data_IF_683977231073
#
_entry.id   IF_683977231073
#
_cell.length_a   1.000
_cell.length_b   1.000
_cell.length_c   1.000
_cell.angle_alpha   90.00
_cell.angle_beta   90.00
_cell.angle_gamma   90.00
#
_symmetry.space_group_name_H-M   'P 1'
#
loop_
_entity.id
_entity.type
_entity.pdbx_description
1 polymer ?
#
# COMPACT_ATOMS: atom_id res chain seq x y z
N UNK A 1 2.03 -12.23 16.56
CA UNK A 1 2.19 -12.65 18.29
C UNK A 1 3.41 -13.44 18.58
N UNK A 2 3.94 -13.06 19.36
CA UNK A 2 5.63 -13.35 19.43
C UNK A 2 5.19 -14.84 20.23
N UNK A 3 4.20 -15.43 20.57
CA UNK A 3 4.02 -17.01 21.00
C UNK A 3 3.46 -18.45 19.47
N UNK A 4 3.28 -17.67 18.46
CA UNK A 4 3.30 -18.84 17.45
C UNK A 4 4.94 -18.71 16.70
N UNK A 5 5.48 -18.02 16.64
CA UNK A 5 7.19 -17.87 16.53
C UNK A 5 7.72 -19.36 17.13
N UNK A 6 7.63 -19.01 18.44
CA UNK A 6 8.34 -20.01 19.48
C UNK A 6 7.61 -20.56 19.58
N UNK A 7 6.25 -20.94 18.81
CA UNK A 7 6.17 -22.49 18.64
C UNK A 7 7.02 -23.30 17.56
N UNK A 8 6.65 -22.24 16.79
CA UNK A 8 7.86 -22.96 15.25
C UNK A 8 9.12 -23.34 15.48
N UNK A 9 9.66 -22.53 16.19
CA UNK A 9 10.92 -22.80 16.77
C UNK A 9 11.01 -24.04 17.38
N UNK A 10 10.65 -24.04 18.64
CA UNK A 10 10.36 -25.61 18.62
C UNK A 10 10.06 -26.92 18.22
N UNK A 11 9.83 -26.78 17.15
CA UNK A 11 9.49 -27.67 16.15
C UNK A 11 10.59 -28.16 15.25
N UNK A 12 11.76 -26.88 15.39
CA UNK A 12 13.16 -27.30 14.53
C UNK A 12 13.21 -26.26 13.18
N UNK A 13 11.43 -25.35 13.47
CA UNK A 13 11.20 -24.89 12.01
C UNK A 13 12.64 -23.55 11.99
N UNK A 14 13.49 -23.43 11.15
CA UNK A 14 13.95 -21.70 10.71
C UNK A 14 13.12 -20.70 10.28
N UNK A 15 13.21 -19.90 11.38
CA UNK A 15 12.71 -18.32 11.02
C UNK A 15 13.63 -17.49 10.63
N UNK A 16 13.27 -16.71 9.64
CA UNK A 16 13.36 -15.69 8.54
C UNK A 16 12.50 -14.26 9.37
N UNK A 17 13.20 -12.94 9.44
CA UNK A 17 12.38 -11.88 9.23
C UNK A 17 12.06 -11.20 7.96
N UNK A 18 11.05 -10.35 7.93
CA UNK A 18 10.73 -9.64 6.63
C UNK A 18 10.09 -8.22 6.96
N UNK A 19 10.74 -7.54 6.35
CA UNK A 19 9.55 -5.94 6.92
C UNK A 19 9.39 -5.46 5.10
N UNK A 20 7.87 -4.81 5.87
CA UNK A 20 6.96 -3.98 4.22
C UNK A 20 6.34 -2.83 5.03
N UNK A 21 6.15 -2.26 4.45
CA UNK A 21 4.58 -1.06 4.87
C UNK A 21 3.27 -1.55 4.47
N UNK A 22 2.48 -0.56 4.93
CA UNK A 22 1.02 -0.64 4.39
C UNK A 22 0.61 1.06 4.25
N UNK A 23 -0.22 1.44 2.83
CA UNK A 23 -0.70 2.72 2.75
C UNK A 23 -1.48 3.40 3.93
N UNK A 24 -1.89 4.70 3.66
CA UNK A 24 -2.88 4.99 3.96
C UNK A 24 -3.96 4.47 4.07
N UNK A 25 -4.50 4.35 4.72
CA UNK A 25 -6.60 4.16 4.76
C UNK A 25 -7.38 5.55 4.67
N UNK A 26 -7.55 5.51 2.95
CA UNK A 26 -8.93 7.06 2.92
C UNK A 26 -10.09 6.88 2.87
N UNK A 27 -10.83 7.97 3.27
CA UNK A 27 -12.32 8.15 2.99
C UNK A 27 -12.33 8.21 1.53
N UNK A 28 -13.47 7.58 0.91
CA UNK A 28 -13.56 7.45 -0.46
C UNK A 28 -14.21 8.85 -0.61
N UNK A 29 -15.32 8.98 0.36
CA UNK A 29 -15.97 10.41 0.21
C UNK A 29 -15.44 11.46 -0.27
N UNK A 30 -13.94 11.78 -0.15
CA UNK A 30 -12.82 12.80 0.13
C UNK A 30 -12.49 12.72 -1.22
N UNK A 31 -12.10 11.68 -2.19
CA UNK A 31 -11.14 11.37 -3.36
C UNK A 31 -12.56 12.10 -4.11
N UNK A 32 -11.60 12.73 -5.44
CA UNK A 32 -12.03 13.73 -6.37
C UNK A 32 -11.69 12.56 -7.63
N UNK A 33 -12.43 11.71 -7.64
CA UNK A 33 -12.72 10.66 -9.25
C UNK A 33 -12.86 11.28 -10.22
N UNK A 34 -13.53 12.27 -10.86
CA UNK A 34 -13.56 12.68 -11.78
C UNK A 34 -12.73 12.72 -13.11
N UNK A 35 -11.33 13.37 -12.48
CA UNK A 35 -10.42 12.80 -13.42
C UNK A 35 -9.30 11.61 -13.94
N UNK A 36 -10.18 11.03 -12.65
CA UNK A 36 -9.02 9.66 -12.64
C UNK A 36 -9.85 8.57 -13.71
N UNK A 37 -8.44 7.48 -14.34
CA UNK A 37 -9.06 6.61 -14.83
C UNK A 37 -9.72 5.31 -14.07
N UNK A 38 -10.91 4.59 -14.68
CA UNK A 38 -11.90 3.73 -14.51
C UNK A 38 -11.04 2.27 -14.28
N UNK A 39 -10.88 1.22 -13.47
CA UNK A 39 -10.82 -0.21 -13.73
C UNK A 39 -11.82 -0.85 -13.36
N UNK A 40 -12.60 -1.47 -14.34
CA UNK A 40 -13.62 -2.41 -14.07
C UNK A 40 -13.23 -3.47 -13.78
N UNK A 41 -13.52 -4.42 -12.51
CA UNK A 41 -13.86 -5.96 -13.25
C UNK A 41 -13.58 -6.59 -14.02
N UNK A 42 -13.50 -8.04 -14.53
CA UNK A 42 -13.86 -8.94 -15.55
C UNK A 42 -15.42 -8.90 -15.57
N UNK A 43 -15.66 -8.52 -16.79
CA UNK A 43 -17.17 -8.29 -17.29
C UNK A 43 -17.70 -9.74 -17.02
N UNK A 44 -17.29 -10.98 -16.87
CA UNK A 44 -17.56 -12.32 -16.46
C UNK A 44 -16.30 -13.09 -15.67
N UNK A 45 -16.86 -12.34 -14.33
CA UNK A 45 -15.60 -12.83 -13.09
C UNK A 45 -15.45 -14.48 -13.08
N UNK A 46 -14.18 -15.37 -13.41
CA UNK A 46 -13.24 -16.57 -13.37
C UNK A 46 -13.44 -16.79 -11.72
N UNK A 47 -13.97 -17.82 -11.33
CA UNK A 47 -13.85 -18.71 -10.26
C UNK A 47 -12.45 -19.32 -10.05
N UNK A 48 -11.70 -19.38 -9.23
CA UNK A 48 -10.43 -19.12 -8.29
C UNK A 48 -10.18 -21.40 -8.40
N UNK A 49 -11.29 -21.65 -8.59
CA UNK A 49 -11.48 -23.01 -8.23
C UNK A 49 -12.85 -23.70 -9.13
N UNK A 50 -12.16 -25.14 -9.98
CA UNK A 50 -13.05 -25.60 -11.03
C UNK A 50 -14.32 -26.43 -10.12
N UNK A 51 -14.22 -26.28 -8.50
CA UNK A 51 -15.34 -26.59 -7.90
C UNK A 51 -16.66 -25.59 -7.87
N UNK A 52 -15.68 -24.31 -8.09
CA UNK A 52 -17.08 -23.15 -8.05
C UNK A 52 -18.00 -23.06 -8.68
N UNK A 53 -18.55 -22.58 -8.47
CA UNK A 53 -20.19 -22.10 -9.44
C UNK A 53 -19.49 -20.28 -10.23
N UNK A 54 -20.29 -20.08 -10.36
CA UNK A 54 -20.61 -18.74 -11.01
C UNK A 54 -20.42 -17.93 -10.04
N UNK A 55 -19.23 -16.73 -10.01
CA UNK A 55 -19.72 -15.52 -9.38
C UNK A 55 -20.44 -14.30 -9.28
N UNK A 56 -21.26 -14.76 -8.40
CA UNK A 56 -22.37 -13.72 -8.61
C UNK A 56 -22.43 -12.22 -7.63
N UNK A 57 -21.21 -12.01 -6.95
CA UNK A 57 -20.57 -10.91 -6.38
C UNK A 57 -20.67 -9.47 -6.96
N UNK A 58 -21.49 -8.80 -6.33
CA UNK A 58 -21.40 -7.09 -7.21
C UNK A 58 -20.14 -7.05 -7.66
N UNK A 59 -19.39 -6.51 -8.09
CA UNK A 59 -17.98 -6.04 -8.54
C UNK A 59 -18.09 -4.10 -8.38
N UNK A 60 -17.21 -4.18 -7.67
CA UNK A 60 -16.99 -2.64 -7.82
C UNK A 60 -15.32 -2.47 -8.30
N UNK A 61 -15.59 -0.93 -9.07
CA UNK A 61 -14.40 -0.55 -9.77
C UNK A 61 -13.09 -0.05 -9.21
N UNK A 62 -11.85 -0.61 -9.34
CA UNK A 62 -10.86 0.31 -8.90
C UNK A 62 -10.70 1.67 -9.82
N UNK A 63 -10.00 2.87 -9.38
CA UNK A 63 -9.33 4.03 -9.95
C UNK A 63 -7.90 3.92 -9.87
N UNK A 64 -7.56 4.65 -11.21
CA UNK A 64 -6.10 4.69 -11.33
C UNK A 64 -5.48 6.21 -10.98
N UNK A 65 -4.77 6.39 -10.08
CA UNK A 65 -3.57 7.75 -10.18
C UNK A 65 -2.28 7.50 -9.90
N UNK A 66 -1.74 8.77 -9.87
CA UNK A 66 -0.32 8.50 -9.84
C UNK A 66 0.56 9.54 -9.09
N UNK A 67 1.94 9.14 -8.40
CA UNK A 67 2.38 10.06 -8.04
C UNK A 67 2.80 11.24 -9.08
N UNK A 68 3.22 11.71 -8.43
CA UNK A 68 3.98 13.48 -9.53
C UNK A 68 5.23 13.49 -8.92
N UNK A 69 6.00 13.98 -9.72
CA UNK A 69 7.80 14.83 -9.25
C UNK A 69 7.47 15.39 -7.82
N UNK A 70 6.47 16.20 -7.72
CA UNK A 70 6.24 16.86 -5.95
C UNK A 70 5.78 15.85 -4.99
N UNK A 71 5.31 14.89 -5.41
CA UNK A 71 5.57 13.40 -4.44
C UNK A 71 6.94 13.26 -4.06
N UNK A 72 7.31 12.57 -5.07
CA UNK A 72 8.55 12.11 -5.36
C UNK A 72 9.98 13.30 -4.36
N UNK A 73 9.83 14.28 -4.70
CA UNK A 73 10.92 15.32 -3.83
C UNK A 73 10.28 15.38 -1.98
N UNK A 74 9.23 15.24 -2.40
CA UNK A 74 8.41 15.26 -0.44
C UNK A 74 9.01 14.08 -0.10
N UNK A 75 8.64 13.13 -0.51
CA UNK A 75 9.54 11.72 -0.32
C UNK A 75 10.69 11.77 -0.07
N UNK A 76 11.63 11.79 -0.89
CA UNK A 76 12.76 11.96 -0.96
C UNK A 76 13.66 12.95 0.30
N UNK A 77 13.39 14.22 0.11
CA UNK A 77 13.95 15.22 1.51
C UNK A 77 13.28 14.82 2.90
N UNK A 78 12.42 13.66 3.19
CA UNK A 78 12.00 12.62 3.91
C UNK A 78 12.60 11.10 4.15
N UNK A 79 12.92 10.78 3.28
CA UNK A 79 13.31 9.37 2.99
C UNK A 79 14.05 8.60 4.89
N UNK A 80 15.21 9.64 5.17
CA UNK A 80 15.76 9.37 6.67
C UNK A 80 14.95 9.03 7.91
N UNK A 81 13.66 10.05 7.37
CA UNK A 81 12.50 9.25 8.42
C UNK A 81 11.52 8.89 8.80
N UNK A 82 11.59 7.78 8.11
CA UNK A 82 11.12 6.22 7.64
C UNK A 82 11.38 5.58 8.24
N UNK A 83 10.34 4.40 9.33
CA UNK A 83 10.77 3.48 9.71
C UNK A 83 11.71 2.21 9.57
N UNK A 84 11.56 2.44 8.09
CA UNK A 84 11.95 1.28 7.43
C UNK A 84 13.65 1.85 7.32
N UNK A 85 14.02 3.00 6.83
CA UNK A 85 15.34 3.62 6.83
C UNK A 85 16.05 4.08 7.93
N UNK A 86 15.41 4.17 9.22
CA UNK A 86 16.27 5.13 10.31
C UNK A 86 16.41 3.55 11.27
N UNK A 87 16.67 2.56 10.69
CA UNK A 87 17.12 1.38 11.47
C UNK A 87 16.07 1.00 13.10
N UNK A 88 15.10 1.56 13.11
CA UNK A 88 14.03 0.90 13.92
C UNK A 88 13.61 -0.24 13.90
N UNK A 89 13.90 -0.81 12.27
CA UNK A 89 13.09 -1.94 12.38
C UNK A 89 13.91 -2.74 11.59
N UNK A 90 13.97 -4.09 12.09
CA UNK A 90 14.84 -4.87 11.73
C UNK A 90 14.67 -6.00 10.47
N UNK A 91 15.09 -6.38 9.45
CA UNK A 91 15.13 -7.50 8.54
C UNK A 91 15.10 -7.04 7.35
N UNK A 92 14.66 -7.67 6.17
CA UNK A 92 14.82 -7.36 4.68
C UNK A 92 13.42 -7.16 4.45
N UNK A 93 13.76 -6.34 3.21
CA UNK A 93 12.36 -6.08 2.70
C UNK A 93 12.22 -7.40 1.18
N UNK A 94 10.77 -7.74 1.75
CA UNK A 94 10.34 -8.83 0.34
C UNK A 94 10.79 -7.96 -1.20
N UNK A 95 11.01 -9.56 -2.06
CA UNK A 95 11.34 -8.40 -3.61
C UNK A 95 10.47 -7.53 -4.21
N UNK A 96 8.82 -8.02 -4.31
CA UNK A 96 7.94 -7.83 -4.72
C UNK A 96 7.08 -7.04 -4.17
N UNK A 97 7.30 -6.12 -2.79
CA UNK A 97 6.51 -5.50 -2.15
C UNK A 97 7.39 -3.97 -1.42
N UNK A 98 7.97 -3.54 -2.53
CA UNK A 98 8.77 -2.28 -2.00
C UNK A 98 7.62 -1.43 -1.92
N UNK A 99 8.22 -0.45 -0.79
CA UNK A 99 7.56 0.59 0.08
C UNK A 99 7.52 2.09 -1.22
N UNK A 100 6.88 2.81 -1.16
CA UNK A 100 6.99 4.11 -2.07
C UNK A 100 8.48 4.60 -1.97
N UNK A 101 9.37 5.02 -0.98
CA UNK A 101 10.35 4.98 -0.39
C UNK A 101 11.52 4.89 -1.16
N UNK A 102 11.46 3.16 -1.29
CA UNK A 102 11.97 2.11 -2.17
C UNK A 102 11.92 2.11 -3.69
N UNK A 103 10.87 2.92 -3.95
CA UNK A 103 10.64 2.48 -5.17
C UNK A 103 11.31 3.88 -5.71
N UNK A 104 10.86 5.26 -5.32
CA UNK A 104 11.71 6.51 -5.68
C UNK A 104 13.25 6.40 -5.63
N UNK A 105 14.19 5.31 -4.91
CA UNK A 105 15.07 5.46 -4.68
C UNK A 105 15.69 4.19 -5.92
N UNK A 106 14.81 3.22 -6.09
CA UNK A 106 15.06 2.22 -7.05
C UNK A 106 15.22 2.21 -8.13
N UNK A 107 14.03 3.16 -8.83
CA UNK A 107 13.48 3.78 -9.92
C UNK A 107 13.26 5.29 -9.93
N UNK A 108 14.85 5.71 -9.77
CA UNK A 108 15.15 7.05 -9.86
C UNK A 108 14.63 7.98 -10.89
N UNK A 109 14.76 6.97 -12.34
CA UNK A 109 14.47 7.66 -13.66
C UNK A 109 13.04 8.06 -13.92
N UNK A 110 11.69 7.54 -12.88
CA UNK A 110 10.60 7.57 -13.41
C UNK A 110 10.21 8.46 -12.21
N UNK A 111 9.60 9.31 -13.35
CA UNK A 111 8.98 10.82 -13.05
C UNK A 111 7.38 10.42 -12.09
N UNK A 112 6.99 9.59 -11.73
CA UNK A 112 5.57 8.68 -11.78
C UNK A 112 5.65 7.22 -11.50
N UNK A 113 4.50 7.18 -10.19
CA UNK A 113 4.49 5.75 -9.65
C UNK A 113 3.01 5.53 -9.96
N UNK A 114 2.48 4.35 -10.47
CA UNK A 114 1.22 3.75 -10.34
C UNK A 114 0.71 3.56 -8.98
N UNK A 115 -0.66 4.06 -8.66
CA UNK A 115 -1.32 3.78 -7.68
C UNK A 115 -2.59 3.48 -8.10
N UNK A 116 -3.40 2.34 -7.70
CA UNK A 116 -4.69 2.06 -7.79
C UNK A 116 -5.65 2.24 -6.47
N UNK A 117 -6.53 2.61 -6.30
CA UNK A 117 -7.44 3.49 -5.61
C UNK A 117 -8.78 2.30 -5.34
N UNK A 118 -8.27 0.71 -4.43
CA UNK A 118 -8.56 -0.17 -4.16
C UNK A 118 -10.09 -0.06 -3.01
N UNK A 119 -11.18 0.08 -3.25
CA UNK A 119 -11.68 0.16 -2.12
C UNK A 119 -11.85 -1.43 -1.69
N UNK A 120 -12.01 -1.25 0.20
CA UNK A 120 -11.61 -2.01 1.29
C UNK A 120 -12.80 -3.36 1.06
N UNK A 121 -13.97 -3.42 0.54
CA UNK A 121 -15.01 -4.21 0.33
C UNK A 121 -16.20 -3.47 0.36
N UNK A 122 -17.08 -4.24 -0.28
CA UNK A 122 -18.62 -3.85 -0.87
C UNK A 122 -19.43 -2.80 0.13
N UNK A 123 -18.97 -2.80 1.64
CA UNK A 123 -19.62 -1.54 2.60
C UNK A 123 -18.54 -1.14 3.20
N UNK A 124 -17.67 -1.28 2.93
CA UNK A 124 -15.99 0.37 3.50
C UNK A 124 -16.18 1.29 2.78
N UNK A 125 -16.44 2.43 3.70
CA UNK A 125 -16.39 4.12 3.39
C UNK A 125 -14.35 4.02 3.04
N UNK A 126 -13.56 3.24 2.90
CA UNK A 126 -12.46 2.71 2.99
C UNK A 126 -11.55 2.48 1.78
N UNK A 127 -10.71 3.24 1.60
CA UNK A 127 -9.73 3.21 0.18
C UNK A 127 -8.56 2.98 0.24
N UNK A 128 -8.23 1.69 -0.39
CA UNK A 128 -6.74 1.25 -0.08
C UNK A 128 -5.87 1.77 -1.21
N UNK A 129 -5.38 3.09 -1.42
CA UNK A 129 -4.22 3.34 -2.22
C UNK A 129 -3.19 2.31 -2.35
N UNK A 130 -2.87 1.48 -3.26
CA UNK A 130 -2.02 0.23 -3.21
C UNK A 130 -1.24 0.55 -4.17
N UNK A 131 0.15 0.88 -4.16
CA UNK A 131 1.29 1.07 -4.49
C UNK A 131 1.94 2.36 -3.79
N UNK A 132 1.18 3.14 -2.69
CA UNK A 132 2.31 4.16 -2.27
C UNK A 132 2.39 3.71 -0.74
N UNK A 133 2.47 2.34 -0.10
CA UNK A 133 2.92 1.90 1.25
C UNK A 133 3.83 2.37 1.42
N UNK A 134 4.08 2.67 2.74
CA UNK A 134 5.00 3.95 3.39
C UNK A 134 5.29 3.31 5.05
N UNK A 135 6.53 4.06 5.47
CA UNK A 135 6.67 4.04 7.34
C UNK A 135 7.33 5.48 7.06
N UNK A 136 6.54 6.72 6.78
CA UNK A 136 7.15 7.80 6.54
C UNK A 136 6.24 8.20 7.98
N UNK A 137 6.82 9.26 8.38
CA UNK A 137 5.86 10.20 9.77
C UNK A 137 4.76 10.87 8.91
N UNK A 138 3.76 10.92 9.74
CA UNK A 138 2.33 10.89 9.74
C UNK A 138 1.91 12.62 8.84
N UNK A 139 2.97 13.27 8.81
CA UNK A 139 2.60 14.87 8.93
C UNK A 139 3.45 14.46 7.23
N UNK A 140 4.49 14.03 7.07
CA UNK A 140 5.09 13.97 5.88
C UNK A 140 4.08 12.59 5.00
N UNK A 141 3.29 12.34 5.39
CA UNK A 141 2.23 11.42 4.64
C UNK A 141 1.09 12.41 3.99
N UNK A 142 0.46 13.20 5.36
CA UNK A 142 -0.48 14.28 4.60
C UNK A 142 -0.09 15.22 3.25
N UNK A 143 1.31 15.41 3.47
CA UNK A 143 1.94 16.44 2.51
C UNK A 143 2.00 15.32 1.19
N UNK A 144 2.40 14.71 1.29
CA UNK A 144 2.83 13.87 -0.14
C UNK A 144 1.51 13.40 -0.59
N UNK A 145 0.23 12.44 0.23
CA UNK A 145 -0.45 12.08 -0.03
C UNK A 145 -1.68 13.39 -1.27
N UNK A 146 -1.30 14.36 -0.71
CA UNK A 146 -2.50 15.53 -1.12
C UNK A 146 -1.75 16.13 -2.31
N UNK A 147 -0.83 16.07 -2.76
CA UNK A 147 0.32 15.92 -4.13
C UNK A 147 -0.19 15.04 -5.45
N UNK A 148 -1.45 14.30 -4.67
CA UNK A 148 -1.09 13.13 -5.54
C UNK A 148 -2.90 13.50 -6.68
N UNK A 149 -3.00 13.23 -7.97
CA UNK A 149 -4.33 13.63 -8.42
C UNK A 149 -5.53 13.31 -7.85
N UNK A 150 -6.52 13.78 -7.74
CA UNK A 150 -7.54 13.17 -6.67
C UNK A 150 -7.25 13.06 -5.67
N UNK A 151 -6.61 13.47 -5.11
CA UNK A 151 -6.67 12.85 -3.48
C UNK A 151 -5.73 14.29 -3.07
N UNK A 152 -6.15 15.34 -3.66
CA UNK A 152 -5.74 16.84 -2.93
C UNK A 152 -6.33 17.75 -1.56
N UNK A 153 -7.17 17.07 -1.25
CA UNK A 153 -8.39 17.03 -0.33
C UNK A 153 -8.84 15.93 0.16
N UNK A 154 -7.75 14.54 -0.04
CA UNK A 154 -8.52 13.50 0.76
C UNK A 154 -8.52 13.67 2.41
N UNK A 155 -9.31 12.92 3.42
CA UNK A 155 -9.44 12.76 4.51
C UNK A 155 -8.57 11.58 4.60
N UNK A 156 -7.89 11.38 6.11
CA UNK A 156 -6.82 9.99 6.19
C UNK A 156 -7.85 9.78 7.40
N UNK A 157 -8.29 8.14 7.14
CA UNK A 157 -8.87 7.57 8.46
C UNK A 157 -7.60 6.77 8.82
N UNK A 158 -6.87 6.87 8.95
CA UNK A 158 -5.01 5.66 8.97
C UNK A 158 -4.27 5.92 8.56
N UNK A 159 -2.76 6.67 9.03
CA UNK A 159 -1.65 6.14 8.28
C UNK A 159 -1.18 5.06 7.52
N UNK A 160 -0.17 5.24 7.14
CA UNK A 160 0.91 4.14 6.41
C UNK A 160 1.27 4.02 7.82
N UNK A 161 2.00 2.86 7.96
CA UNK A 161 3.09 2.14 9.04
C UNK A 161 3.75 0.66 8.68
N UNK A 162 5.12 0.45 9.27
CA UNK A 162 5.47 -0.32 9.12
C UNK A 162 5.02 -1.60 9.89
N UNK A 163 5.66 -2.47 8.95
CA UNK A 163 5.32 -4.25 9.79
C UNK A 163 6.83 -4.86 9.48
N UNK A 164 6.49 -5.46 10.52
CA UNK A 164 7.90 -6.80 10.73
C UNK A 164 6.83 -8.00 10.56
N UNK A 165 7.65 -8.78 10.01
CA UNK A 165 6.58 -10.37 10.22
C UNK A 165 8.01 -11.43 10.24
N UNK A 166 7.83 -12.82 11.09
CA UNK A 166 8.40 -13.82 10.89
C UNK A 166 7.64 -14.89 9.33
N UNK A 167 8.40 -15.36 9.17
CA UNK A 167 8.45 -16.47 7.98
C UNK A 167 9.21 -17.58 7.90
N UNK A 168 8.50 -18.69 7.52
CA UNK A 168 9.36 -19.93 7.40
C UNK A 168 10.13 -20.41 5.84
#
# INVERSE_FOLDING_TARGET
>A
SKGISKTLEKFGLALGRLKTGTPARLYSSSIDYTSLEIQNGDKIPEAFSYLSGKNNNKQLPCYITRTTEETHKIIEKNILKSAINNGNISGVGPRYCPSIEDKIERFSDKNSHQIFLEPEGLSSELVYPNGISTSLPENVQDEFIRTIPGLERVEIEKYGYAIEYDYI
#
